data_IF_972862890129
#
_entry.id   IF_972862890129
#
_cell.length_a   1.000
_cell.length_b   1.000
_cell.length_c   1.000
_cell.angle_alpha   90.00
_cell.angle_beta   90.00
_cell.angle_gamma   90.00
#
_symmetry.space_group_name_H-M   'P 1'
#
loop_
_entity.id
_entity.type
_entity.pdbx_description
1 polymer ?
#
# COMPACT_ATOMS: atom_id res chain seq x y z
N UNK A 1 15.39 7.92 -8.09
CA UNK A 1 14.08 7.57 -8.40
C UNK A 1 13.36 8.77 -9.56
N UNK A 2 13.20 8.06 -10.57
CA UNK A 2 12.63 9.34 -11.80
C UNK A 2 11.10 9.06 -11.31
N UNK A 3 10.80 10.59 -11.86
CA UNK A 3 9.36 10.65 -11.08
C UNK A 3 8.28 9.96 -12.57
N UNK A 4 8.56 9.62 -13.85
CA UNK A 4 8.16 8.96 -14.69
C UNK A 4 8.03 7.59 -14.10
N UNK A 5 8.62 6.93 -13.37
CA UNK A 5 8.49 5.40 -13.21
C UNK A 5 7.98 5.27 -11.91
N UNK A 6 7.76 5.99 -10.61
CA UNK A 6 6.74 6.32 -9.78
C UNK A 6 5.29 6.75 -10.56
N UNK A 7 5.35 7.17 -11.71
CA UNK A 7 4.15 7.74 -12.07
C UNK A 7 3.01 6.26 -12.94
N UNK A 8 4.07 5.48 -13.18
CA UNK A 8 3.90 4.21 -13.76
C UNK A 8 4.03 3.30 -13.20
N UNK A 9 4.23 2.91 -11.81
CA UNK A 9 4.12 1.97 -10.83
C UNK A 9 2.87 2.30 -9.82
N UNK A 10 2.31 4.04 -9.65
CA UNK A 10 0.90 4.21 -9.28
C UNK A 10 -0.16 4.05 -10.12
N UNK A 11 0.22 3.88 -11.47
CA UNK A 11 -1.04 3.14 -12.22
C UNK A 11 -1.10 2.22 -12.24
N UNK A 12 0.30 1.14 -12.60
CA UNK A 12 -0.34 -0.08 -12.87
C UNK A 12 -0.45 -0.26 -11.40
N UNK A 13 -0.74 -0.21 -9.82
CA UNK A 13 -0.99 -0.65 -8.86
C UNK A 13 -2.55 -0.09 -8.51
N UNK A 14 -2.60 1.03 -9.74
CA UNK A 14 -3.98 1.63 -9.09
C UNK A 14 -5.35 0.37 -10.32
N UNK A 15 -4.48 0.58 -11.46
CA UNK A 15 -5.11 -0.44 -12.03
C UNK A 15 -5.61 -1.90 -11.54
N UNK A 16 -4.70 -2.58 -11.03
CA UNK A 16 -4.67 -3.80 -10.35
C UNK A 16 -5.87 -3.66 -9.27
N UNK A 17 -5.66 -2.93 -8.50
CA UNK A 17 -6.54 -2.90 -7.31
C UNK A 17 -7.94 -2.29 -8.00
N UNK A 18 -8.37 -1.72 -9.26
CA UNK A 18 -9.67 -2.00 -10.10
C UNK A 18 -10.03 -3.11 -10.17
N UNK A 19 -9.05 -3.76 -11.10
CA UNK A 19 -9.06 -5.62 -11.62
C UNK A 19 -9.72 -6.14 -10.53
N UNK A 20 -8.39 -6.39 -9.11
CA UNK A 20 -9.10 -6.86 -7.87
C UNK A 20 -10.81 -6.53 -7.48
N UNK A 21 -10.97 -5.24 -7.51
CA UNK A 21 -12.57 -4.75 -7.23
C UNK A 21 -12.68 -3.73 -5.80
N UNK A 22 -11.03 -3.79 -5.16
CA UNK A 22 -11.01 -2.77 -4.15
C UNK A 22 -11.21 -1.70 -4.57
N UNK A 23 -11.05 -0.96 -5.73
CA UNK A 23 -10.96 0.14 -5.94
C UNK A 23 -12.38 0.04 -7.47
N UNK A 24 -12.54 1.62 -7.68
CA UNK A 24 -14.05 1.50 -8.78
C UNK A 24 -13.58 3.17 -9.43
N UNK A 25 -13.13 2.65 -10.75
CA UNK A 25 -13.16 4.17 -11.70
C UNK A 25 -13.92 4.70 -11.78
N UNK A 26 -13.83 5.72 -11.91
CA UNK A 26 -15.35 6.94 -11.74
C UNK A 26 -14.83 7.84 -12.59
N UNK A 27 -13.94 8.22 -12.85
CA UNK A 27 -13.76 9.23 -14.33
C UNK A 27 -11.88 9.20 -14.80
N UNK A 28 -11.19 8.23 -14.50
CA UNK A 28 -9.65 8.12 -14.98
C UNK A 28 -9.49 8.55 -16.24
N UNK A 29 -8.70 8.86 -16.81
CA UNK A 29 -8.06 8.92 -18.51
C UNK A 29 -6.59 9.47 -18.46
N UNK A 30 -5.96 9.67 -19.57
CA UNK A 30 -4.87 9.57 -19.77
C UNK A 30 -3.74 10.31 -19.09
N UNK A 31 -4.22 11.51 -18.26
CA UNK A 31 -3.79 12.59 -17.83
C UNK A 31 -3.60 12.49 -16.37
N UNK A 32 -4.85 11.99 -15.64
CA UNK A 32 -5.15 11.62 -14.29
C UNK A 32 -6.03 10.48 -13.70
N UNK A 33 -5.92 9.80 -13.08
CA UNK A 33 -6.24 8.27 -12.25
C UNK A 33 -7.57 9.28 -11.30
N UNK A 34 -9.14 8.44 -11.76
CA UNK A 34 -9.98 9.20 -10.48
C UNK A 34 -10.30 7.60 -10.06
N UNK A 35 -10.35 7.66 -8.97
CA UNK A 35 -10.99 6.16 -8.33
C UNK A 35 -11.29 6.12 -6.82
N UNK A 36 -12.67 4.96 -6.48
CA UNK A 36 -12.66 5.53 -5.01
C UNK A 36 -12.49 3.91 -4.44
N UNK A 37 -12.98 3.78 -3.30
CA UNK A 37 -12.78 2.45 -2.70
C UNK A 37 -14.30 2.00 -3.08
N UNK A 38 -14.35 0.84 -2.94
CA UNK A 38 -15.72 -0.11 -2.89
C UNK A 38 -15.55 -0.84 -1.30
N UNK A 39 -17.26 -1.00 -1.26
CA UNK A 39 -17.02 -1.98 -0.02
C UNK A 39 -16.00 -2.60 0.00
N UNK A 40 -16.00 -3.70 -0.73
CA UNK A 40 -14.91 -4.47 -0.36
C UNK A 40 -13.34 -3.79 -0.50
N UNK A 41 -12.57 -2.72 -0.61
CA UNK A 41 -11.66 -1.96 -0.37
C UNK A 41 -12.17 -1.60 1.35
N UNK A 42 -12.95 -1.01 1.81
CA UNK A 42 -13.26 -0.21 2.57
C UNK A 42 -13.54 -1.15 3.76
N UNK A 43 -13.36 -2.67 3.38
CA UNK A 43 -13.22 -3.89 4.26
C UNK A 43 -12.03 -3.92 4.23
N UNK A 44 -11.16 -3.91 3.50
CA UNK A 44 -9.86 -4.14 3.52
C UNK A 44 -8.99 -3.55 4.37
N UNK A 45 -9.02 -1.86 3.58
CA UNK A 45 -8.37 -0.43 5.00
C UNK A 45 -9.29 -0.68 6.70
N UNK A 46 -10.18 -1.45 6.65
CA UNK A 46 -10.78 -1.42 8.06
C UNK A 46 -10.67 -2.43 8.63
N UNK A 47 -9.60 -3.25 8.06
CA UNK A 47 -9.21 -4.36 8.61
C UNK A 47 -7.30 -3.93 8.73
N UNK A 48 -7.69 -2.65 9.57
CA UNK A 48 -6.18 -1.88 9.95
C UNK A 48 -6.33 -3.50 11.40
N UNK A 49 -5.22 -4.13 10.97
CA UNK A 49 -4.81 -5.12 12.07
C UNK A 49 -5.35 -4.50 13.72
N UNK A 50 -5.98 -5.18 14.43
CA UNK A 50 -6.28 -4.62 15.77
C UNK A 50 -5.00 -4.64 16.16
N UNK A 51 -3.77 -5.14 16.10
CA UNK A 51 -2.49 -4.51 16.42
C UNK A 51 -2.28 -3.31 16.15
N UNK A 52 -2.72 -2.14 15.51
CA UNK A 52 -2.16 -0.58 15.42
C UNK A 52 -3.61 -0.17 15.84
N UNK A 53 -4.64 -0.83 16.36
CA UNK A 53 -5.90 -0.07 16.60
C UNK A 53 -5.87 0.27 18.53
N UNK A 54 -4.70 -0.24 18.41
CA UNK A 54 -4.25 0.18 20.05
C UNK A 54 -3.71 1.76 20.48
N UNK A 55 -3.44 1.95 22.10
CA UNK A 55 -2.37 3.04 22.19
C UNK A 55 -1.08 3.26 21.62
N UNK A 56 -1.03 2.21 20.77
CA UNK A 56 0.41 2.21 19.98
C UNK A 56 0.27 2.88 18.50
N UNK A 57 1.18 3.99 18.42
CA UNK A 57 1.16 4.42 16.85
C UNK A 57 1.56 2.88 15.67
N UNK A 58 1.28 3.40 14.18
CA UNK A 58 1.75 2.86 13.23
C UNK A 58 3.37 2.38 13.37
N UNK A 59 4.06 3.37 13.48
CA UNK A 59 5.59 3.00 13.79
C UNK A 59 5.63 2.21 14.52
N UNK A 60 5.57 2.65 15.93
CA UNK A 60 5.40 1.60 17.26
C UNK A 60 5.03 0.10 17.05
N UNK A 61 4.10 -0.27 16.26
CA UNK A 61 4.01 -1.61 16.09
C UNK A 61 4.75 -2.19 14.89
N UNK A 62 5.07 -1.37 13.84
CA UNK A 62 5.99 -1.86 12.63
C UNK A 62 7.43 -1.98 12.78
N UNK A 63 7.55 -1.07 13.56
CA UNK A 63 9.82 -1.42 14.29
C UNK A 63 9.52 -2.40 15.28
N UNK A 64 8.39 -2.38 16.20
CA UNK A 64 8.58 -3.84 16.92
C UNK A 64 8.50 -5.25 16.26
N UNK A 65 7.91 -5.21 15.14
CA UNK A 65 7.67 -5.93 14.39
C UNK A 65 9.05 -6.95 13.48
N UNK A 66 9.13 -5.69 13.32
CA UNK A 66 10.39 -5.92 12.21
C UNK A 66 11.73 -6.32 13.38
N UNK A 67 11.59 -5.59 14.92
CA UNK A 67 12.99 -6.31 15.03
C UNK A 67 12.78 -7.13 15.73
N UNK A 68 11.51 -8.56 15.63
CA UNK A 68 10.87 -8.99 15.97
C UNK A 68 11.51 -10.45 14.58
N UNK A 69 11.87 -9.53 13.58
CA UNK A 69 12.72 -10.79 12.61
C UNK A 69 14.06 -10.45 12.21
N UNK A 70 14.27 -11.99 11.99
CA UNK A 70 15.58 -11.64 11.61
C UNK A 70 16.03 -10.82 10.86
N UNK A 71 17.66 -10.11 10.86
CA UNK A 71 17.65 -9.35 9.91
C UNK A 71 17.98 -9.32 8.41
N UNK A 72 18.32 -10.41 8.03
CA UNK A 72 18.21 -10.78 6.56
C UNK A 72 16.68 -10.94 5.69
N UNK A 73 15.44 -11.04 6.88
CA UNK A 73 14.03 -10.93 6.21
C UNK A 73 13.34 -9.56 6.70
N UNK A 74 14.00 -8.60 7.48
CA UNK A 74 13.38 -7.95 7.68
C UNK A 74 14.15 -6.64 6.30
N UNK A 75 15.54 -7.07 6.39
CA UNK A 75 15.85 -6.48 5.25
C UNK A 75 15.29 -6.12 3.50
N UNK A 76 15.03 -7.73 3.58
CA UNK A 76 14.14 -7.74 2.46
C UNK A 76 13.04 -7.55 2.36
N UNK A 77 12.48 -7.68 3.19
CA UNK A 77 11.07 -6.67 3.28
C UNK A 77 10.89 -5.14 3.46
N UNK A 78 12.20 -4.87 3.82
CA UNK A 78 12.10 -3.51 3.79
C UNK A 78 13.06 -2.49 2.35
N UNK A 79 13.70 -3.73 1.65
CA UNK A 79 13.92 -3.71 -0.26
C UNK A 79 13.01 -3.52 -0.49
N UNK A 80 12.01 -4.62 -0.37
CA UNK A 80 10.68 -4.52 -1.51
C UNK A 80 9.40 -3.38 -1.29
N UNK A 81 9.38 -3.27 0.06
CA UNK A 81 8.98 -1.96 0.70
C UNK A 81 9.24 -0.78 0.15
N UNK A 82 10.47 -0.32 0.19
CA UNK A 82 11.29 0.80 -0.68
C UNK A 82 11.31 0.46 -2.42
N UNK A 83 11.51 -0.34 -2.82
CA UNK A 83 11.24 -0.81 -3.95
C UNK A 83 9.94 -0.30 -4.80
N UNK A 84 8.84 -0.55 -3.63
CA UNK A 84 7.58 -0.10 -4.47
C UNK A 84 6.90 0.99 -4.25
N UNK A 85 8.23 1.94 -3.17
CA UNK A 85 7.66 3.37 -3.28
C UNK A 85 8.27 4.23 -3.39
N UNK A 86 8.81 3.78 -4.40
CA UNK A 86 9.80 4.30 -5.79
C UNK A 86 9.74 4.58 -7.47
#
# INVERSE_FOLDING_TARGET
MDIKKLEDIVWETTSWLVSEGFLRDVASNDQYMSVVLTQKGLNATNSVPSVISGKKSFNEVFVTGLSNLNQNVAAGLMVEFFKNGS
#
